data_IF_547657109339
#
_entry.id   IF_547657109339
#
_cell.length_a   1.000
_cell.length_b   1.000
_cell.length_c   1.000
_cell.angle_alpha   90.00
_cell.angle_beta   90.00
_cell.angle_gamma   90.00
#
_symmetry.space_group_name_H-M   'P 1'
#
loop_
_entity.id
_entity.type
_entity.pdbx_description
1 polymer ?
#
# COMPACT_ATOMS: atom_id res chain seq x y z
N UNK A 1 -1.77 11.51 20.45
CA UNK A 1 -0.76 11.16 19.18
C UNK A 1 0.65 11.06 20.18
N UNK A 2 1.40 10.74 20.79
CA UNK A 2 2.49 10.49 21.55
C UNK A 2 3.41 11.06 21.14
N UNK A 3 3.48 12.55 21.91
CA UNK A 3 4.50 13.63 22.09
C UNK A 3 5.84 13.55 21.34
N UNK A 4 6.49 12.52 21.79
CA UNK A 4 7.87 11.66 21.84
C UNK A 4 7.76 11.05 20.36
N UNK A 5 6.89 10.74 19.59
CA UNK A 5 6.84 10.02 18.06
C UNK A 5 6.55 11.33 17.19
N UNK A 6 5.97 12.39 17.89
CA UNK A 6 6.16 13.44 16.90
C UNK A 6 7.11 14.61 16.88
N UNK A 7 7.89 14.22 17.89
CA UNK A 7 9.28 15.39 18.05
C UNK A 7 10.68 14.64 16.95
N UNK A 8 10.42 13.18 17.23
CA UNK A 8 11.58 12.34 16.55
C UNK A 8 11.15 12.38 14.55
N UNK A 9 9.74 12.16 14.40
CA UNK A 9 9.30 12.40 12.82
C UNK A 9 9.33 13.33 12.01
N UNK A 10 9.02 14.87 12.82
CA UNK A 10 9.31 16.21 12.52
C UNK A 10 10.46 16.74 11.75
N UNK A 11 11.45 16.30 12.35
CA UNK A 11 12.41 16.78 12.20
C UNK A 11 13.48 16.35 10.81
N UNK A 12 12.63 15.33 10.02
CA UNK A 12 13.08 14.22 9.19
C UNK A 12 12.74 15.11 8.09
N UNK A 13 13.62 14.71 7.05
CA UNK A 13 13.36 14.97 5.45
C UNK A 13 12.51 14.20 4.87
N UNK A 14 11.65 14.58 3.91
CA UNK A 14 10.77 13.65 2.96
C UNK A 14 11.20 12.51 2.89
N UNK A 15 12.28 12.44 2.24
CA UNK A 15 13.15 10.68 2.06
C UNK A 15 13.15 10.44 3.05
N UNK A 16 13.51 10.40 4.51
CA UNK A 16 13.63 10.07 5.63
C UNK A 16 12.32 9.80 5.98
N UNK A 17 11.13 10.53 5.94
CA UNK A 17 10.27 10.33 6.71
C UNK A 17 9.46 8.97 5.51
N UNK A 18 9.75 9.10 4.25
CA UNK A 18 9.08 7.76 3.12
C UNK A 18 9.75 6.43 3.58
N UNK A 19 11.02 6.42 3.94
CA UNK A 19 12.14 4.88 4.22
C UNK A 19 11.59 4.62 5.81
N UNK A 20 10.74 5.32 6.78
CA UNK A 20 10.58 5.42 7.90
C UNK A 20 9.37 4.93 7.66
N UNK A 21 8.45 4.93 7.09
CA UNK A 21 6.92 4.30 6.43
C UNK A 21 7.36 3.15 6.37
N UNK A 22 8.14 2.88 5.17
CA UNK A 22 8.64 1.81 4.82
C UNK A 22 9.26 0.64 5.35
N UNK A 23 10.37 1.30 6.53
CA UNK A 23 10.73 -0.08 7.38
C UNK A 23 9.87 -0.40 8.68
N UNK A 24 8.84 1.21 8.78
CA UNK A 24 7.53 0.38 9.89
C UNK A 24 6.61 -0.28 9.54
N UNK A 25 6.36 -0.52 7.84
CA UNK A 25 5.46 -1.58 6.89
C UNK A 25 6.43 -3.00 7.46
N UNK A 26 8.01 -2.58 7.05
CA UNK A 26 8.33 -4.48 7.15
C UNK A 26 8.42 -4.74 8.24
N UNK A 27 8.22 -4.02 9.43
CA UNK A 27 8.28 -4.62 10.70
C UNK A 27 7.02 -5.46 10.91
N UNK A 28 5.64 -4.75 10.61
CA UNK A 28 4.52 -5.65 10.73
C UNK A 28 4.21 -6.48 10.23
N UNK A 29 4.86 -6.38 8.78
CA UNK A 29 4.35 -7.69 8.27
C UNK A 29 5.58 -9.25 8.91
N UNK A 30 6.36 -8.90 9.66
CA UNK A 30 6.70 -10.15 10.15
C UNK A 30 5.83 -10.52 11.59
N UNK A 31 4.74 -9.46 11.95
CA UNK A 31 3.80 -10.27 12.61
C UNK A 31 2.46 -10.38 11.55
N UNK A 32 2.21 -10.63 10.50
CA UNK A 32 1.34 -10.69 9.58
C UNK A 32 0.72 -12.38 10.03
N UNK A 33 1.53 -13.53 10.69
CA UNK A 33 1.22 -14.47 10.63
C UNK A 33 0.39 -14.92 12.17
N UNK A 34 0.40 -13.75 13.07
CA UNK A 34 0.25 -13.79 14.42
C UNK A 34 -1.72 -13.58 13.96
N UNK A 35 -2.25 -13.42 12.66
CA UNK A 35 -3.85 -12.66 12.71
C UNK A 35 -3.87 -13.68 11.75
N UNK A 36 -4.68 -15.20 12.64
CA UNK A 36 -5.12 -16.08 11.35
C UNK A 36 -6.13 -15.77 10.91
N UNK A 37 -6.30 -15.83 9.55
CA UNK A 37 -7.21 -15.98 8.72
C UNK A 37 -8.58 -17.03 9.02
N UNK A 38 -9.87 -16.63 9.07
CA UNK A 38 -10.68 -17.74 8.50
C UNK A 38 -10.53 -18.03 7.49
N UNK A 39 -11.45 -19.87 7.65
CA UNK A 39 -11.42 -20.29 5.87
C UNK A 39 -12.46 -19.53 4.78
N UNK A 40 -13.25 -18.43 5.82
CA UNK A 40 -14.30 -18.34 4.44
C UNK A 40 -13.44 -17.11 3.78
N UNK A 41 -12.42 -16.17 4.82
CA UNK A 41 -11.67 -15.43 4.52
C UNK A 41 -10.64 -15.58 3.49
N UNK A 42 -10.02 -17.06 3.51
CA UNK A 42 -9.27 -17.06 2.62
C UNK A 42 -9.72 -17.57 1.12
N UNK A 43 -10.79 -18.38 1.45
CA UNK A 43 -11.68 -18.62 0.51
C UNK A 43 -12.16 -17.24 -0.61
N UNK A 44 -12.28 -16.07 0.58
CA UNK A 44 -12.78 -15.33 -0.40
C UNK A 44 -11.37 -14.19 -1.43
N UNK A 45 -10.65 -14.81 -0.33
CA UNK A 45 -9.38 -13.95 -1.12
C UNK A 45 -8.84 -14.77 -2.43
N UNK A 46 -9.12 -16.34 -2.66
CA UNK A 46 -8.93 -16.69 -3.43
C UNK A 46 -9.48 -16.66 -4.70
N UNK A 47 -10.62 -16.48 -4.50
CA UNK A 47 -11.83 -16.23 -5.57
C UNK A 47 -11.75 -14.79 -5.80
N UNK A 48 -11.08 -13.62 -5.06
CA UNK A 48 -11.22 -12.28 -5.47
C UNK A 48 -9.35 -12.13 -6.17
N UNK A 49 -8.85 -12.93 -6.32
CA UNK A 49 -7.29 -13.08 -6.57
C UNK A 49 -7.57 -13.92 -7.99
N UNK A 50 -8.35 -14.92 -8.11
CA UNK A 50 -8.75 -15.76 -9.46
C UNK A 50 -9.77 -14.58 -10.28
N UNK A 51 -10.66 -13.94 -9.80
CA UNK A 51 -10.86 -12.91 -10.57
C UNK A 51 -10.07 -12.00 -11.04
N UNK A 52 -9.43 -11.05 -10.49
CA UNK A 52 -8.31 -10.23 -10.74
C UNK A 52 -7.65 -11.26 -12.13
N UNK A 53 -7.28 -12.30 -11.85
CA UNK A 53 -5.78 -12.67 -12.86
C UNK A 53 -7.05 -13.12 -14.79
N UNK A 54 -8.38 -12.64 -14.04
CA UNK A 54 -9.10 -13.43 -15.52
C UNK A 54 -9.82 -11.84 -15.68
N UNK A 55 -9.34 -10.62 -15.16
CA UNK A 55 -10.27 -9.73 -15.91
C UNK A 55 -9.37 -9.00 -16.43
N UNK A 56 -9.71 -8.95 -17.98
CA UNK A 56 -9.14 -8.27 -19.30
C UNK A 56 -9.37 -6.51 -18.90
N UNK A 57 -9.87 -5.97 -17.74
CA UNK A 57 -9.91 -4.83 -17.53
C UNK A 57 -8.20 -4.45 -16.82
N UNK A 58 -7.40 -4.85 -17.37
CA UNK A 58 -5.86 -4.86 -17.18
C UNK A 58 -5.80 -2.96 -16.93
N UNK A 59 -5.57 -2.52 -15.31
CA UNK A 59 -5.36 -0.78 -15.58
C UNK A 59 -4.44 -0.18 -16.36
N UNK A 60 -4.83 0.62 -16.50
CA UNK A 60 -3.81 1.55 -17.36
C UNK A 60 -2.45 1.19 -16.64
N UNK A 61 -1.29 1.41 -17.57
CA UNK A 61 -0.02 1.91 -16.56
C UNK A 61 0.18 3.49 -16.21
N UNK A 62 0.62 3.41 -15.17
CA UNK A 62 0.96 4.97 -14.41
C UNK A 62 1.40 5.76 -15.52
N UNK A 63 2.24 5.88 -16.40
CA UNK A 63 2.84 6.21 -17.13
C UNK A 63 1.26 7.29 -18.52
N UNK A 64 0.44 6.35 -18.88
CA UNK A 64 -0.76 6.20 -19.01
C UNK A 64 -2.04 7.01 -18.46
N UNK A 65 -1.68 7.02 -17.26
CA UNK A 65 -2.87 7.62 -16.35
C UNK A 65 -2.39 8.68 -15.79
N UNK A 66 -1.02 8.90 -15.51
CA UNK A 66 0.01 10.20 -15.51
C UNK A 66 -0.35 11.19 -16.30
N UNK A 67 0.10 11.20 -18.00
CA UNK A 67 -0.33 11.65 -19.00
C UNK A 67 -1.82 12.08 -18.55
N UNK A 68 -3.02 11.43 -18.90
CA UNK A 68 -4.06 11.91 -18.90
C UNK A 68 -4.47 12.63 -17.43
N UNK A 69 -3.42 12.56 -16.80
CA UNK A 69 -4.22 13.97 -15.50
C UNK A 69 -3.34 15.14 -16.22
N UNK A 70 -1.98 14.90 -16.91
CA UNK A 70 -1.46 16.36 -16.70
C UNK A 70 -2.33 16.65 -17.75
N UNK A 71 -2.68 16.00 -18.64
CA UNK A 71 -3.51 16.49 -20.06
C UNK A 71 -4.43 17.34 -19.70
N UNK A 72 -5.03 16.65 -18.82
CA UNK A 72 -6.61 17.37 -18.28
C UNK A 72 -6.10 18.52 -17.53
N UNK A 73 -5.17 19.02 -17.36
CA UNK A 73 -5.45 20.44 -16.70
C UNK A 73 -4.17 21.17 -17.05
N UNK A 74 -5.46 22.76 -18.33
CA UNK A 74 -4.61 23.52 -19.21
C UNK A 74 -5.24 23.19 -20.52
#
# INVERSE_FOLDING_TARGET
MNSLLSEQILPLTIPEKIKLIEDIWDSIVIDADQIPLTQSQKQELDRRLASYQNIENQGESWEVVKQRIIKNDI
#
